data_IF_292546340359
#
_entry.id   IF_292546340359
#
_cell.length_a   1.000
_cell.length_b   1.000
_cell.length_c   1.000
_cell.angle_alpha   90.00
_cell.angle_beta   90.00
_cell.angle_gamma   90.00
#
_symmetry.space_group_name_H-M   'P 1'
#
loop_
_entity.id
_entity.type
_entity.pdbx_description
1 polymer ?
#
# COMPACT_ATOMS: atom_id res chain seq x y z
N UNK A 1 -17.14 -45.73 -3.06
CA UNK A 1 -15.92 -44.92 -2.48
C UNK A 1 -15.02 -44.36 -3.78
N UNK A 2 -15.54 -42.72 -3.65
CA UNK A 2 -14.74 -42.19 -4.75
C UNK A 2 -14.71 -40.80 -3.82
N UNK A 3 -13.71 -40.35 -3.53
CA UNK A 3 -13.47 -38.94 -2.48
C UNK A 3 -12.50 -38.25 -3.56
N UNK A 4 -14.17 -37.34 -3.76
CA UNK A 4 -12.98 -36.20 -4.64
C UNK A 4 -11.99 -36.14 -3.76
N UNK A 5 -10.82 -35.73 -4.63
CA UNK A 5 -9.44 -35.00 -3.94
C UNK A 5 -9.60 -33.35 -5.08
N UNK A 6 -10.32 -32.87 -4.14
CA UNK A 6 -10.16 -31.31 -4.40
C UNK A 6 -9.03 -31.13 -4.57
N UNK A 7 -8.10 -31.05 -5.55
CA UNK A 7 -6.71 -30.63 -5.49
C UNK A 7 -6.68 -29.36 -5.11
N UNK A 8 -5.47 -28.62 -3.81
CA UNK A 8 -5.75 -28.13 -3.22
C UNK A 8 -5.21 -26.68 -4.64
N UNK A 9 -5.91 -25.53 -4.85
CA UNK A 9 -5.53 -24.41 -5.45
C UNK A 9 -4.63 -24.07 -5.75
N UNK A 10 -3.62 -24.29 -6.22
CA UNK A 10 -2.28 -23.67 -6.17
C UNK A 10 -2.45 -22.13 -5.31
N UNK A 11 -1.39 -21.70 -4.25
CA UNK A 11 -1.30 -20.67 -3.45
C UNK A 11 -0.96 -19.58 -4.50
N UNK A 12 -0.62 -19.71 -5.87
CA UNK A 12 -0.41 -18.16 -6.59
C UNK A 12 -2.01 -17.91 -7.28
N UNK A 13 -3.08 -18.82 -7.13
CA UNK A 13 -4.39 -18.28 -7.23
C UNK A 13 -4.86 -17.34 -6.62
N UNK A 14 -3.90 -17.52 -5.20
CA UNK A 14 -4.66 -16.95 -3.75
C UNK A 14 -4.48 -15.55 -3.61
N UNK A 15 -3.79 -15.19 -4.38
CA UNK A 15 -3.48 -13.44 -4.95
C UNK A 15 -3.79 -12.61 -5.67
N UNK A 16 -4.58 -13.29 -6.78
CA UNK A 16 -5.08 -12.50 -7.85
C UNK A 16 -6.08 -11.61 -7.84
N UNK A 17 -5.91 -10.30 -8.73
CA UNK A 17 -6.70 -9.15 -8.68
C UNK A 17 -7.63 -9.91 -9.49
N UNK A 18 -8.73 -9.11 -8.91
CA UNK A 18 -10.26 -9.74 -9.53
C UNK A 18 -10.00 -7.98 -11.05
N UNK A 19 -10.37 -8.61 -12.29
CA UNK A 19 -10.51 -7.39 -13.26
C UNK A 19 -11.48 -7.46 -13.53
N UNK A 20 -12.14 -6.14 -13.76
CA UNK A 20 -13.51 -6.32 -13.79
C UNK A 20 -13.73 -4.56 -15.25
N UNK A 21 -15.10 -5.23 -15.83
CA UNK A 21 -15.64 -4.02 -16.62
C UNK A 21 -17.17 -3.64 -16.43
N UNK A 22 -17.61 -4.24 -14.77
CA UNK A 22 -18.99 -3.67 -14.31
C UNK A 22 -19.07 -2.49 -14.23
N UNK A 23 -20.18 -1.86 -15.29
CA UNK A 23 -20.53 -0.28 -14.38
C UNK A 23 -21.26 -0.08 -12.83
N UNK A 24 -21.05 -1.11 -12.01
CA UNK A 24 -21.25 -0.56 -11.02
C UNK A 24 -19.97 0.11 -10.17
N UNK A 25 -18.50 -0.62 -10.60
CA UNK A 25 -17.66 -0.47 -10.44
C UNK A 25 -16.91 0.76 -10.77
N UNK A 26 -16.14 1.76 -10.48
CA UNK A 26 -16.16 3.26 -10.63
C UNK A 26 -14.75 2.37 -11.47
N UNK A 27 -14.70 3.55 -12.66
CA UNK A 27 -14.10 3.10 -13.91
C UNK A 27 -12.12 2.76 -13.43
N UNK A 28 -11.90 3.82 -12.71
CA UNK A 28 -10.34 3.84 -11.99
C UNK A 28 -10.17 2.79 -11.74
N UNK A 29 -10.92 1.52 -11.23
CA UNK A 29 -10.91 0.45 -10.15
C UNK A 29 -10.84 -0.88 -11.00
N UNK A 30 -11.16 -0.53 -12.66
CA UNK A 30 -10.94 -1.23 -13.98
C UNK A 30 -9.67 -1.85 -14.30
N UNK A 31 -8.98 -2.66 -13.90
CA UNK A 31 -7.41 -2.55 -13.66
C UNK A 31 -7.09 -4.11 -15.12
N UNK A 32 -5.86 -3.57 -15.68
CA UNK A 32 -5.38 -4.16 -17.10
C UNK A 32 -4.43 -5.15 -16.45
N UNK A 33 -3.61 -4.67 -15.33
CA UNK A 33 -2.91 -5.58 -14.95
C UNK A 33 -2.95 -5.32 -13.30
N UNK A 34 -1.86 -6.23 -12.28
CA UNK A 34 -1.54 -6.49 -11.07
C UNK A 34 0.24 -5.73 -11.15
N UNK A 35 0.49 -5.20 -10.25
CA UNK A 35 1.72 -4.62 -10.00
C UNK A 35 1.86 -5.48 -8.48
N UNK A 36 3.35 -5.92 -8.46
CA UNK A 36 4.11 -6.89 -7.40
C UNK A 36 4.78 -5.69 -6.84
N UNK A 37 4.56 -5.48 -5.48
CA UNK A 37 5.52 -4.31 -4.99
C UNK A 37 6.17 -4.50 -3.70
N UNK A 38 7.69 -5.18 -3.87
CA UNK A 38 8.33 -5.90 -2.69
C UNK A 38 8.21 -4.88 -1.80
N UNK A 39 8.38 -4.85 -0.08
CA UNK A 39 8.60 -4.04 0.98
C UNK A 39 9.68 -4.84 1.70
N UNK A 40 10.63 -4.29 1.81
CA UNK A 40 12.00 -4.57 2.31
C UNK A 40 12.40 -4.06 3.28
N UNK A 41 13.05 -4.13 4.31
CA UNK A 41 14.40 -3.86 5.34
C UNK A 41 15.77 -3.46 4.67
N UNK A 42 16.35 -2.51 5.37
CA UNK A 42 17.77 -2.64 4.32
C UNK A 42 18.93 -2.53 5.60
N UNK A 43 19.72 -3.01 5.90
CA UNK A 43 20.50 -3.04 7.59
C UNK A 43 21.00 -1.61 7.43
N UNK A 44 21.45 -1.14 8.43
CA UNK A 44 21.79 0.08 9.11
C UNK A 44 20.43 1.19 8.85
N UNK A 45 19.41 0.97 8.04
CA UNK A 45 18.52 1.49 7.65
C UNK A 45 16.91 1.89 8.56
N UNK A 46 16.53 2.57 9.19
CA UNK A 46 15.27 2.51 9.71
C UNK A 46 14.12 2.65 8.55
N UNK A 47 13.12 2.13 9.32
CA UNK A 47 11.99 1.74 8.76
C UNK A 47 11.87 0.99 7.26
N UNK A 48 11.17 0.76 6.29
CA UNK A 48 10.89 -0.02 5.08
C UNK A 48 10.79 0.81 4.06
N UNK A 49 11.36 0.12 2.64
CA UNK A 49 11.23 0.62 1.73
C UNK A 49 10.24 -0.07 0.59
N UNK A 50 9.58 1.01 0.26
CA UNK A 50 8.50 0.08 -1.02
C UNK A 50 8.96 -0.03 -2.02
N UNK A 51 9.29 -1.33 -3.16
CA UNK A 51 9.71 -0.98 -4.64
C UNK A 51 8.58 -1.00 -5.63
N UNK A 52 8.97 -0.53 -6.92
CA UNK A 52 7.92 -0.59 -7.70
C UNK A 52 7.68 -1.94 -8.30
N UNK A 53 8.45 -2.54 -8.29
CA UNK A 53 8.61 -4.28 -9.07
C UNK A 53 9.61 -5.21 -8.13
N UNK A 54 8.82 -6.41 -8.13
CA UNK A 54 10.35 -7.53 -8.16
C UNK A 54 11.54 -7.19 -8.65
N UNK A 55 11.82 -6.89 -10.24
CA UNK A 55 12.68 -6.12 -10.94
C UNK A 55 13.46 -5.17 -10.63
N UNK A 56 12.89 -3.79 -9.56
CA UNK A 56 13.82 -2.57 -9.24
C UNK A 56 14.06 -3.29 -7.62
N UNK A 57 13.37 -3.88 -6.95
CA UNK A 57 14.30 -4.75 -6.00
C UNK A 57 15.36 -5.35 -5.82
N UNK A 58 15.01 -6.60 -7.17
CA UNK A 58 16.39 -7.08 -7.38
C UNK A 58 17.11 -6.38 -8.09
N UNK A 59 17.48 -5.59 -8.80
CA UNK A 59 18.43 -4.58 -9.13
C UNK A 59 19.03 -3.66 -7.56
N UNK A 60 18.18 -3.57 -7.43
CA UNK A 60 18.39 -2.22 -6.01
C UNK A 60 19.25 -3.41 -4.79
N UNK A 61 18.95 -4.71 -4.72
CA UNK A 61 19.91 -5.61 -3.98
C UNK A 61 21.64 -6.04 -4.66
N UNK A 62 21.18 -5.67 -5.21
CA UNK A 62 22.88 -5.85 -6.62
C UNK A 62 23.90 -4.27 -6.30
N UNK A 63 23.16 -3.02 -6.03
CA UNK A 63 23.50 -1.84 -6.31
C UNK A 63 23.61 -1.19 -4.78
N UNK A 64 22.17 -1.27 -4.22
CA UNK A 64 22.45 -0.34 -2.75
C UNK A 64 22.37 1.50 -2.90
N UNK A 65 22.17 1.89 -4.15
CA UNK A 65 22.16 3.19 -4.23
C UNK A 65 23.48 3.03 -4.87
N UNK A 66 24.81 2.44 -5.00
CA UNK A 66 26.11 2.55 -5.62
C UNK A 66 26.11 2.36 -6.71
N UNK A 67 25.06 3.19 -7.59
CA UNK A 67 25.08 3.12 -9.21
C UNK A 67 25.43 4.22 -10.24
N UNK A 68 25.71 3.80 -11.32
CA UNK A 68 26.87 4.52 -11.60
C UNK A 68 26.19 4.83 -12.93
N UNK A 69 25.29 4.31 -13.31
CA UNK A 69 23.97 4.79 -14.33
C UNK A 69 22.86 4.70 -13.87
N UNK A 70 21.85 5.67 -13.54
CA UNK A 70 20.67 5.34 -13.40
C UNK A 70 19.84 5.14 -14.62
N UNK A 71 18.80 3.95 -14.72
CA UNK A 71 17.59 3.88 -15.27
C UNK A 71 16.80 4.37 -15.69
N UNK A 72 16.38 4.84 -16.47
CA UNK A 72 15.24 6.14 -17.56
C UNK A 72 13.97 5.95 -16.75
N UNK A 73 13.96 4.38 -16.12
CA UNK A 73 12.40 4.34 -15.60
C UNK A 73 12.99 4.46 -14.04
N UNK A 74 13.97 4.59 -13.87
CA UNK A 74 13.83 4.33 -12.23
C UNK A 74 13.81 2.60 -11.52
N UNK A 75 14.40 1.63 -12.41
CA UNK A 75 14.33 0.37 -12.06
C UNK A 75 15.37 0.08 -10.89
N UNK A 76 15.93 -0.44 -10.32
CA UNK A 76 16.92 -0.03 -9.07
C UNK A 76 16.26 0.70 -8.12
N UNK A 77 15.27 1.88 -7.91
CA UNK A 77 15.64 2.78 -6.81
C UNK A 77 14.13 2.28 -6.11
N UNK A 78 13.98 2.50 -4.79
CA UNK A 78 12.61 2.14 -4.01
C UNK A 78 11.51 3.12 -4.51
N UNK A 79 10.09 2.72 -4.69
CA UNK A 79 9.34 4.35 -5.16
C UNK A 79 9.53 4.65 -3.70
N UNK A 80 9.05 4.20 -2.36
CA UNK A 80 8.79 4.89 -1.36
C UNK A 80 9.82 4.46 -0.08
N UNK A 81 9.62 5.19 0.84
CA UNK A 81 10.64 4.85 2.28
C UNK A 81 9.84 5.40 3.41
N UNK A 82 9.10 4.78 4.32
CA UNK A 82 8.19 5.09 5.63
C UNK A 82 9.20 4.63 6.58
N UNK A 83 8.90 5.62 7.46
CA UNK A 83 9.66 5.85 8.92
C UNK A 83 9.06 6.18 9.82
N UNK A 84 9.15 5.57 11.16
CA UNK A 84 8.41 6.02 12.12
C UNK A 84 9.29 7.86 12.69
N UNK A 85 8.33 8.53 12.91
CA UNK A 85 8.75 9.34 13.70
C UNK A 85 8.57 9.52 15.39
N UNK A 86 10.49 10.14 15.93
CA UNK A 86 10.20 10.39 16.69
C UNK A 86 10.21 11.26 17.87
N UNK A 87 9.41 12.39 16.90
CA UNK A 87 9.46 13.60 17.82
C UNK A 87 8.00 13.56 18.70
N UNK A 88 9.25 13.55 19.88
CA UNK A 88 8.70 13.34 21.63
C UNK A 88 7.76 14.71 21.97
N UNK A 89 8.17 15.55 21.47
CA UNK A 89 7.63 17.05 22.34
C UNK A 89 6.55 17.13 20.94
N UNK A 90 6.83 16.98 19.75
CA UNK A 90 5.83 16.96 18.60
C UNK A 90 4.74 16.14 19.11
N UNK A 91 4.64 14.79 19.14
CA UNK A 91 3.88 14.07 19.85
C UNK A 91 2.42 14.36 21.27
N UNK A 92 3.73 15.08 22.06
CA UNK A 92 2.64 15.08 22.79
C UNK A 92 1.63 16.74 22.28
N UNK A 93 2.04 17.53 21.89
CA UNK A 93 1.38 18.53 21.24
C UNK A 93 0.62 18.41 19.83
N UNK A 94 0.63 16.77 19.90
CA UNK A 94 0.03 16.15 18.65
C UNK A 94 0.50 17.36 17.15
N UNK A 95 1.27 17.82 16.90
CA UNK A 95 1.97 18.64 15.69
C UNK A 95 2.56 18.03 15.27
N UNK A 96 2.93 16.60 15.66
CA UNK A 96 3.91 16.07 14.44
C UNK A 96 3.24 14.60 13.85
N UNK A 97 3.52 14.56 12.67
CA UNK A 97 3.50 13.50 12.50
C UNK A 97 3.53 12.20 13.12
N UNK A 98 3.16 10.92 12.54
CA UNK A 98 3.74 9.45 13.36
C UNK A 98 4.14 9.12 12.47
N UNK A 99 4.50 9.04 11.31
CA UNK A 99 4.85 8.27 10.16
C UNK A 99 5.20 9.36 9.16
N UNK A 100 5.92 9.34 8.58
CA UNK A 100 6.55 9.87 7.30
C UNK A 100 6.95 8.78 5.82
N UNK A 101 6.11 9.15 4.91
CA UNK A 101 6.73 8.62 3.68
C UNK A 101 7.47 9.42 2.65
N UNK A 102 8.50 8.52 2.68
CA UNK A 102 9.29 9.70 1.49
C UNK A 102 9.13 8.49 -0.10
N UNK A 103 9.43 9.85 -1.40
CA UNK A 103 9.16 9.13 -2.52
C UNK A 103 10.58 9.74 -2.99
N UNK A 104 10.77 8.54 -3.97
CA UNK A 104 11.78 8.65 -5.12
C UNK A 104 11.56 9.39 -6.06
N UNK A 105 12.02 10.46 -6.48
CA UNK A 105 11.50 10.82 -7.94
C UNK A 105 13.10 11.18 -8.79
N UNK A 106 12.82 10.58 -9.91
CA UNK A 106 13.89 10.55 -10.91
C UNK A 106 13.93 11.87 -11.78
N UNK A 107 14.69 12.42 -12.23
CA UNK A 107 14.49 13.90 -13.01
C UNK A 107 15.83 14.51 -13.89
N UNK A 108 15.59 14.86 -14.97
CA UNK A 108 16.86 15.59 -15.86
C UNK A 108 17.32 16.30 -15.10
N UNK A 109 19.00 16.10 -15.09
CA UNK A 109 19.96 16.91 -14.44
C UNK A 109 19.65 18.58 -14.86
N UNK A 110 19.30 18.88 -16.14
CA UNK A 110 19.06 19.86 -17.09
C UNK A 110 17.48 20.31 -16.58
N UNK A 111 16.77 19.56 -16.13
CA UNK A 111 15.17 20.09 -16.23
C UNK A 111 14.85 20.60 -14.52
N UNK A 112 14.14 21.82 -14.45
CA UNK A 112 14.38 22.70 -13.25
C UNK A 112 13.71 21.72 -12.19
N UNK A 113 14.07 21.95 -10.39
CA UNK A 113 13.48 21.22 -9.64
C UNK A 113 11.81 21.11 -9.72
N UNK A 114 11.31 19.62 -9.19
CA UNK A 114 10.00 19.90 -9.45
C UNK A 114 9.71 20.21 -8.03
N UNK A 115 10.34 19.93 -6.84
CA UNK A 115 9.95 20.58 -5.38
C UNK A 115 11.21 21.09 -4.95
N UNK A 116 10.95 22.21 -4.45
CA UNK A 116 11.43 22.97 -3.25
C UNK A 116 12.38 22.24 -2.16
N UNK A 117 12.01 21.66 -1.85
CA UNK A 117 12.64 20.79 -0.82
C UNK A 117 12.81 19.60 -1.04
N UNK A 118 13.60 18.91 -1.84
CA UNK A 118 14.70 17.43 -2.26
C UNK A 118 16.24 17.63 -1.84
N UNK A 119 16.11 16.28 -1.48
CA UNK A 119 17.64 16.18 -0.87
C UNK A 119 17.94 14.76 -2.18
N UNK A 120 19.22 15.45 -2.68
CA UNK A 120 19.60 14.74 -4.38
C UNK A 120 20.44 13.04 -3.14
N UNK A 121 20.51 11.87 -3.75
CA UNK A 121 20.51 11.15 -3.09
C UNK A 121 21.63 10.49 -4.03
N UNK A 122 21.49 10.42 -5.16
CA UNK A 122 23.28 10.08 -6.45
C UNK A 122 22.35 11.28 -7.84
N UNK A 123 23.46 11.03 -8.45
CA UNK A 123 23.34 11.87 -9.80
C UNK A 123 24.04 11.02 -11.05
N UNK A 124 23.84 10.92 -12.13
CA UNK A 124 24.93 11.11 -13.14
C UNK A 124 24.64 11.71 -14.14
N UNK A 125 25.57 11.95 -15.40
CA UNK A 125 25.42 12.98 -16.45
C UNK A 125 23.92 12.99 -17.07
N UNK A 126 22.59 12.57 -17.04
CA UNK A 126 21.53 12.26 -17.70
C UNK A 126 20.71 12.96 -16.57
N UNK A 127 20.52 12.06 -15.20
CA UNK A 127 19.63 11.82 -14.05
C UNK A 127 19.91 12.39 -13.12
N UNK A 128 19.19 13.23 -12.01
CA UNK A 128 19.55 13.22 -10.63
C UNK A 128 18.37 12.17 -9.77
N UNK A 129 18.21 11.91 -8.88
CA UNK A 129 17.64 10.70 -7.71
C UNK A 129 18.04 12.11 -6.96
N UNK A 130 15.91 12.27 -6.51
CA UNK A 130 16.26 12.54 -5.49
C UNK A 130 15.00 12.33 -4.41
N UNK A 131 15.25 11.96 -3.14
CA UNK A 131 14.25 12.06 -2.00
C UNK A 131 13.74 13.23 -1.88
N UNK A 132 12.26 13.12 -1.43
CA UNK A 132 11.26 14.13 -1.28
C UNK A 132 9.99 13.45 0.28
N UNK A 133 9.76 14.15 0.76
CA UNK A 133 8.58 14.20 1.72
C UNK A 133 7.26 14.05 0.60
N UNK A 134 7.09 12.74 0.49
CA UNK A 134 5.96 12.48 0.17
C UNK A 134 4.34 12.73 0.91
N UNK A 135 4.18 11.88 1.89
CA UNK A 135 3.25 11.73 2.33
C UNK A 135 3.69 11.98 4.36
N UNK A 136 2.79 12.52 5.25
CA UNK A 136 2.82 12.70 6.57
C UNK A 136 1.46 11.84 7.12
N UNK A 137 1.53 10.97 7.98
CA UNK A 137 0.60 10.14 8.72
C UNK A 137 0.54 10.73 9.69
N UNK A 138 -0.66 11.15 10.43
CA UNK A 138 -0.99 10.95 12.32
C UNK A 138 -2.35 10.07 12.65
N UNK A 139 -2.41 9.90 13.88
CA UNK A 139 -2.37 8.95 14.42
C UNK A 139 -3.29 9.66 15.03
N UNK A 140 -4.36 9.78 15.43
CA UNK A 140 -6.11 10.28 16.48
C UNK A 140 -6.21 8.49 16.65
N UNK A 141 -5.60 8.23 17.88
CA UNK A 141 -6.22 7.30 19.29
C UNK A 141 -7.75 8.00 19.59
N UNK A 142 -9.06 7.07 19.13
CA UNK A 142 -9.99 7.31 20.25
C UNK A 142 -10.24 6.20 21.14
N UNK A 143 -11.42 6.10 21.72
CA UNK A 143 -11.37 4.78 22.81
C UNK A 143 -11.97 3.44 21.74
N UNK A 144 -12.52 3.79 20.58
CA UNK A 144 -12.45 2.25 19.89
C UNK A 144 -11.94 2.30 18.70
N UNK A 145 -11.58 3.04 18.23
CA UNK A 145 -10.52 3.19 16.87
C UNK A 145 -10.10 4.06 16.92
N UNK A 146 -8.51 3.88 16.08
CA UNK A 146 -7.49 5.03 15.84
C UNK A 146 -7.49 4.88 14.30
N UNK A 147 -8.14 6.29 14.15
CA UNK A 147 -7.12 7.01 12.86
C UNK A 147 -6.01 7.34 12.43
N UNK A 148 -5.67 6.85 11.36
CA UNK A 148 -5.11 7.83 10.87
C UNK A 148 -4.96 8.35 9.02
N UNK A 149 -4.70 9.95 9.61
CA UNK A 149 -4.87 10.67 8.57
C UNK A 149 -3.94 10.99 7.49
N UNK A 150 -3.91 10.65 6.43
CA UNK A 150 -3.00 10.83 5.34
C UNK A 150 -2.71 12.02 4.67
N UNK A 151 -1.58 13.19 4.57
CA UNK A 151 -1.29 14.32 3.94
C UNK A 151 -0.15 14.60 3.36
N UNK A 152 -0.55 14.99 2.39
CA UNK A 152 0.39 14.82 0.81
C UNK A 152 0.60 16.28 0.91
N UNK A 153 1.85 16.74 1.51
CA UNK A 153 2.40 17.84 0.90
C UNK A 153 3.01 18.51 -0.23
N UNK A 154 3.28 17.32 -0.54
CA UNK A 154 3.65 17.32 -2.76
C UNK A 154 3.14 17.24 -3.46
N UNK A 155 1.71 17.07 -3.32
CA UNK A 155 0.34 16.90 -4.07
C UNK A 155 -0.06 18.57 -4.48
N UNK A 156 0.07 18.72 -5.66
CA UNK A 156 -0.46 19.92 -6.27
C UNK A 156 -1.52 20.05 -6.34
N UNK A 157 -2.52 19.27 -6.28
CA UNK A 157 -3.83 18.90 -6.14
C UNK A 157 -4.09 19.12 -4.36
N UNK A 158 -5.37 19.21 -3.41
CA UNK A 158 -5.63 18.78 -2.35
C UNK A 158 -6.22 17.47 -2.35
N UNK A 159 -5.57 16.28 -1.85
CA UNK A 159 -6.34 14.88 -1.35
C UNK A 159 -7.70 15.22 -0.57
N UNK A 160 -8.57 14.53 -1.48
CA UNK A 160 -9.96 14.75 -0.30
C UNK A 160 -9.59 13.80 0.70
N UNK A 161 -10.01 14.26 1.58
CA UNK A 161 -9.87 13.24 3.19
C UNK A 161 -9.59 12.10 2.85
N UNK A 162 -8.28 11.57 3.00
CA UNK A 162 -7.53 10.45 2.76
C UNK A 162 -7.83 9.64 4.69
N UNK A 163 -7.97 8.58 4.70
CA UNK A 163 -8.16 8.34 6.07
C UNK A 163 -8.04 6.52 5.50
N UNK A 164 -7.31 5.95 7.17
CA UNK A 164 -7.31 4.56 7.51
C UNK A 164 -8.02 4.64 8.74
N UNK A 165 -8.57 3.38 9.34
CA UNK A 165 -9.68 3.49 10.44
C UNK A 165 -8.91 1.95 10.85
N UNK A 166 -8.59 2.14 12.07
CA UNK A 166 -8.18 0.54 12.53
C UNK A 166 -9.09 0.98 14.33
N UNK A 167 -10.24 -0.56 14.24
CA UNK A 167 -11.37 -0.89 15.29
C UNK A 167 -9.99 -1.56 16.18
N UNK A 168 -10.27 -1.31 17.51
CA UNK A 168 -9.34 -1.70 18.80
C UNK A 168 -9.49 -3.12 18.83
N UNK A 169 -10.64 -3.75 18.63
CA UNK A 169 -10.88 -5.21 19.00
C UNK A 169 -10.87 -6.04 17.47
N UNK A 170 -10.65 -5.32 16.11
CA UNK A 170 -10.46 -5.92 14.60
C UNK A 170 -8.93 -5.60 14.42
N UNK A 171 -8.66 -6.85 13.13
CA UNK A 171 -7.42 -6.91 12.53
C UNK A 171 -7.70 -6.07 11.19
N UNK A 172 -8.91 -5.87 11.25
CA UNK A 172 -9.50 -4.88 9.38
C UNK A 172 -8.81 -3.37 10.04
N UNK A 173 -8.71 -2.84 8.39
CA UNK A 173 -8.41 -1.74 8.61
C UNK A 173 -9.34 -1.12 7.64
N UNK A 174 -10.19 -0.05 7.95
CA UNK A 174 -11.19 0.57 6.76
C UNK A 174 -10.56 1.65 6.28
N UNK A 175 -10.61 2.43 4.71
CA UNK A 175 -9.98 3.23 4.09
C UNK A 175 -11.29 4.21 3.21
N UNK A 176 -10.83 5.51 3.35
CA UNK A 176 -11.90 5.94 2.43
C UNK A 176 -10.37 6.66 1.37
N UNK A 177 -10.91 6.91 -0.20
CA UNK A 177 -9.84 7.40 -0.63
C UNK A 177 -11.03 8.13 -1.94
N UNK A 178 -11.13 9.57 -1.69
CA UNK A 178 -11.72 10.38 -3.15
C UNK A 178 -13.18 9.76 -2.63
N UNK A 179 -13.84 9.56 -1.45
CA UNK A 179 -15.51 9.04 -1.78
C UNK A 179 -15.50 7.19 -1.62
N UNK A 180 -14.86 7.06 -2.50
CA UNK A 180 -14.54 5.26 -2.34
C UNK A 180 -14.46 4.53 -1.07
N UNK A 181 -14.79 3.72 -0.98
CA UNK A 181 -14.74 3.14 0.83
C UNK A 181 -14.47 1.83 0.29
N UNK A 182 -12.67 1.20 1.11
CA UNK A 182 -12.33 0.18 0.84
C UNK A 182 -12.35 -0.60 2.44
N UNK A 183 -11.86 -1.82 2.47
CA UNK A 183 -11.59 -2.56 3.65
C UNK A 183 -10.29 -3.49 3.12
N UNK A 184 -9.25 -3.27 4.23
CA UNK A 184 -8.04 -4.60 4.18
C UNK A 184 -8.74 -5.31 5.25
N UNK A 185 -9.20 -6.25 4.76
CA UNK A 185 -9.92 -7.45 5.66
C UNK A 185 -8.63 -8.59 5.71
N UNK A 186 -8.19 -9.05 6.95
CA UNK A 186 -7.65 -10.39 7.17
C UNK A 186 -8.48 -11.60 8.06
N UNK A 187 -8.10 -12.87 7.59
CA UNK A 187 -8.15 -13.89 8.77
C UNK A 187 -7.55 -13.94 10.05
N UNK A 188 -8.36 -14.97 10.72
CA UNK A 188 -8.01 -15.00 12.11
C UNK A 188 -6.48 -15.79 11.46
N UNK A 189 -5.41 -15.81 12.14
CA UNK A 189 -4.16 -16.31 12.57
C UNK A 189 -3.72 -16.20 10.91
N UNK A 190 -3.89 -15.00 10.32
CA UNK A 190 -3.12 -14.73 8.98
C UNK A 190 -2.66 -13.13 8.81
N UNK A 191 -1.50 -13.34 8.17
CA UNK A 191 -0.77 -11.95 7.69
C UNK A 191 -1.38 -11.67 6.72
N UNK A 192 -2.20 -11.88 5.88
CA UNK A 192 -2.49 -11.80 4.58
C UNK A 192 -3.71 -10.93 4.81
N UNK A 193 -3.37 -9.56 3.67
CA UNK A 193 -4.87 -8.90 3.48
C UNK A 193 -5.14 -8.47 2.55
N UNK A 194 -6.45 -8.74 1.99
CA UNK A 194 -7.30 -8.39 1.04
C UNK A 194 -8.04 -6.66 1.24
N UNK A 195 -7.76 -6.57 0.34
CA UNK A 195 -7.99 -4.80 -0.14
C UNK A 195 -9.27 -5.02 -0.59
N UNK A 196 -10.63 -4.91 -0.33
CA UNK A 196 -11.57 -4.63 -0.84
C UNK A 196 -12.57 -3.95 -1.07
N UNK A 197 -12.88 -3.15 -2.45
CA UNK A 197 -13.86 -1.95 -2.85
C UNK A 197 -14.97 -2.48 -2.15
N UNK A 198 -15.87 -1.64 -1.47
CA UNK A 198 -17.15 -1.55 -0.92
C UNK A 198 -17.98 -0.84 -1.42
N UNK A 199 -18.62 -1.24 -1.97
CA UNK A 199 -20.16 -0.97 -3.31
C UNK A 199 -21.49 0.01 -2.10
N UNK A 200 -21.42 0.98 -1.86
CA UNK A 200 -22.13 1.43 -0.86
C UNK A 200 -23.76 0.91 -1.03
N UNK A 201 -24.17 1.48 -2.39
CA UNK A 201 -25.76 0.96 -3.38
C UNK A 201 -26.29 -0.25 -2.74
N UNK A 202 -25.17 -1.21 -2.33
CA UNK A 202 -25.80 -2.65 -1.80
C UNK A 202 -26.16 -2.86 -0.11
N UNK A 203 -25.33 -1.73 0.26
CA UNK A 203 -25.68 -1.58 1.76
C UNK A 203 -27.03 -1.13 2.30
N UNK A 204 -27.15 -0.25 1.30
CA UNK A 204 -28.32 0.85 1.21
C UNK A 204 -29.83 -0.05 0.95
N UNK A 205 -29.36 -0.75 -0.04
CA UNK A 205 -30.84 -1.75 -0.43
C UNK A 205 -31.29 -2.81 0.17
N UNK A 206 -30.67 -2.89 1.33
CA UNK A 206 -31.21 -3.70 2.65
C UNK A 206 -31.54 -3.27 3.16
N UNK A 207 -31.42 -2.07 3.59
CA UNK A 207 -32.57 -1.38 4.56
C UNK A 207 -33.56 -0.60 4.52
N UNK A 208 -33.96 -0.56 2.74
CA UNK A 208 -35.29 -0.03 2.44
C UNK A 208 -35.82 -1.08 2.24
N UNK A 209 -37.27 -1.10 3.03
CA UNK A 209 -38.21 -1.25 3.28
C UNK A 209 -38.81 -2.70 3.38
N UNK A 210 -38.25 -3.97 4.14
CA UNK A 210 -39.16 -4.78 4.29
C UNK A 210 -39.44 -4.70 6.43
N UNK A 211 -40.15 -4.19 6.70
CA UNK A 211 -41.28 -4.48 7.79
C UNK A 211 -41.57 -5.91 7.39
N UNK A 212 -40.80 -7.05 7.57
CA UNK A 212 -41.52 -8.40 8.08
C UNK A 212 -40.68 -9.16 8.59
N UNK A 213 -41.31 -9.61 9.79
CA UNK A 213 -40.45 -10.44 10.64
C UNK A 213 -40.22 -11.53 10.21
N UNK A 214 -38.82 -12.03 9.76
CA UNK A 214 -38.31 -12.88 9.28
C UNK A 214 -36.97 -13.20 10.18
N UNK A 215 -36.92 -14.05 10.54
CA UNK A 215 -35.69 -14.77 11.69
C UNK A 215 -34.79 -13.94 11.03
N UNK A 216 -33.93 -13.82 11.03
CA UNK A 216 -32.08 -13.13 10.63
C UNK A 216 -31.71 -14.56 9.46
N UNK A 217 -31.98 -14.59 9.00
CA UNK A 217 -31.40 -15.88 7.84
C UNK A 217 -30.19 -15.23 8.52
N UNK A 218 -29.19 -16.71 8.81
CA UNK A 218 -27.68 -16.06 8.83
C UNK A 218 -27.27 -16.39 7.69
N UNK A 219 -27.88 -15.75 6.77
CA UNK A 219 -27.22 -14.89 5.44
C UNK A 219 -25.98 -14.07 5.79
N UNK A 220 -25.12 -14.81 5.72
CA UNK A 220 -23.35 -14.42 5.56
C UNK A 220 -23.35 -12.99 4.74
N UNK A 221 -23.44 -11.88 5.32
CA UNK A 221 -23.54 -10.86 4.95
C UNK A 221 -22.33 -10.93 3.32
N UNK A 222 -22.88 -11.18 1.97
CA UNK A 222 -21.74 -11.58 1.36
C UNK A 222 -21.52 -10.36 0.79
N UNK A 223 -20.48 -9.86 1.49
CA UNK A 223 -19.86 -8.49 1.30
C UNK A 223 -19.40 -8.76 -0.13
N UNK A 224 -19.39 -7.65 -0.99
CA UNK A 224 -19.39 -8.44 -2.44
C UNK A 224 -17.76 -8.25 -2.24
N UNK A 225 -17.23 -9.53 -2.77
CA UNK A 225 -15.58 -10.21 -2.85
C UNK A 225 -14.66 -9.22 -3.87
N UNK A 226 -15.02 -7.99 -4.50
CA UNK A 226 -14.31 -7.45 -5.09
C UNK A 226 -12.69 -7.05 -4.86
N UNK A 227 -12.25 -8.08 -4.61
CA UNK A 227 -10.19 -7.60 -4.39
C UNK A 227 -9.70 -6.99 -5.47
N UNK A 228 -9.09 -5.64 -4.73
CA UNK A 228 -8.25 -5.18 -5.66
C UNK A 228 -7.45 -5.25 -5.58
N UNK A 229 -6.61 -5.63 -4.54
CA UNK A 229 -5.23 -5.47 -3.63
C UNK A 229 -4.99 -6.84 -2.32
N UNK A 230 -4.11 -6.72 -2.35
CA UNK A 230 -3.39 -8.11 -1.06
C UNK A 230 -1.99 -7.27 -0.62
N UNK A 231 -1.79 -7.25 0.86
CA UNK A 231 -0.67 -7.56 1.51
C UNK A 231 -0.17 -8.81 1.95
N UNK A 232 0.70 -9.08 2.03
CA UNK A 232 1.29 -10.30 2.45
C UNK A 232 2.84 -11.11 2.61
N UNK A 233 2.58 -11.53 3.78
CA UNK A 233 4.47 -11.98 4.32
C UNK A 233 4.68 -13.20 3.74
N UNK A 234 3.58 -14.07 3.20
CA UNK A 234 4.12 -15.38 2.89
C UNK A 234 5.61 -14.98 1.56
N UNK A 235 5.91 -14.19 0.87
CA UNK A 235 7.01 -13.68 0.11
C UNK A 235 8.77 -13.71 1.05
N UNK A 236 8.20 -13.11 2.22
CA UNK A 236 9.42 -12.81 3.41
C UNK A 236 10.50 -13.54 2.93
N UNK A 237 11.88 -13.33 3.02
CA UNK A 237 12.97 -13.88 3.02
C UNK A 237 13.18 -14.09 4.24
N UNK A 238 13.95 -15.64 4.83
CA UNK A 238 13.96 -16.04 5.69
C UNK A 238 15.36 -16.15 6.36
N UNK A 239 16.27 -15.58 5.38
CA UNK A 239 17.61 -15.17 6.15
C UNK A 239 17.93 -13.78 5.86
N UNK A 240 18.59 -13.08 7.52
CA UNK A 240 18.93 -11.82 7.27
C UNK A 240 19.92 -11.25 6.46
N UNK A 241 19.69 -10.64 5.19
CA UNK A 241 20.82 -10.21 4.37
C UNK A 241 20.67 -8.35 4.49
N UNK A 242 22.09 -7.76 3.97
CA UNK A 242 22.01 -6.75 3.71
C UNK A 242 20.53 -5.59 3.39
N UNK A 243 19.70 -6.16 1.99
CA UNK A 243 18.64 -6.15 2.20
C UNK A 243 17.72 -7.24 1.84
N UNK A 244 16.51 -7.46 3.12
CA UNK A 244 15.44 -8.55 3.42
C UNK A 244 14.32 -7.98 2.78
N UNK A 245 13.48 -8.93 1.75
CA UNK A 245 12.33 -8.61 1.84
C UNK A 245 11.71 -8.87 2.61
N UNK A 246 10.63 -8.37 3.56
CA UNK A 246 9.78 -8.30 4.48
C UNK A 246 7.96 -8.96 4.34
N UNK A 247 7.63 -8.42 3.16
CA UNK A 247 6.62 -8.67 2.79
C UNK A 247 6.38 -8.17 1.04
N UNK A 248 4.96 -8.73 0.44
CA UNK A 248 4.88 -7.95 -1.13
C UNK A 248 3.47 -7.45 -0.65
N UNK A 249 3.72 -6.44 -1.57
CA UNK A 249 2.37 -5.69 -1.89
C UNK A 249 1.90 -5.93 -3.32
N UNK A 250 0.44 -6.73 -3.61
CA UNK A 250 0.30 -7.00 -4.93
C UNK A 250 -1.12 -5.80 -5.21
N UNK A 251 -0.87 -4.74 -5.77
CA UNK A 251 -1.93 -4.32 -6.24
C UNK A 251 -2.67 -3.91 -8.12
N UNK A 252 -3.77 -3.70 -8.29
CA UNK A 252 -4.81 -3.69 -9.30
C UNK A 252 -4.30 -2.44 -9.76
N UNK A 253 -3.81 -2.58 -11.22
CA UNK A 253 -3.63 -1.19 -11.97
C UNK A 253 -3.96 -0.76 -13.15
N UNK A 254 -3.94 0.14 -14.04
CA UNK A 254 -3.91 0.48 -15.07
C UNK A 254 -2.79 1.13 -16.14
N UNK A 255 -1.75 0.26 -16.54
CA UNK A 255 -0.49 0.56 -17.00
C UNK A 255 -0.05 -0.12 -18.06
N UNK A 256 1.14 -0.03 -18.68
CA UNK A 256 2.05 -0.70 -19.58
C UNK A 256 2.57 -2.44 -18.79
N UNK A 257 2.41 -3.28 -19.43
CA UNK A 257 3.27 -4.68 -18.42
C UNK A 257 4.70 -4.29 -18.62
N UNK A 258 5.37 -3.55 -19.22
CA UNK A 258 6.35 -3.39 -18.98
C UNK A 258 7.37 -2.27 -18.23
N UNK A 259 5.86 -1.25 -17.74
CA UNK A 259 6.56 -0.19 -16.41
C UNK A 259 6.40 -0.52 -15.28
N UNK A 260 7.72 -1.45 -15.23
CA UNK A 260 8.31 -1.67 -14.19
C UNK A 260 9.35 -0.74 -12.87
N UNK A 261 9.52 0.80 -13.42
CA UNK A 261 10.20 1.60 -12.78
C UNK A 261 9.29 2.10 -11.60
N UNK A 262 9.90 2.95 -11.32
CA UNK A 262 9.10 3.92 -10.10
C UNK A 262 8.42 5.31 -11.14
N UNK A 263 9.03 5.82 -12.49
CA UNK A 263 8.42 6.68 -12.96
C UNK A 263 6.64 6.65 -13.98
N UNK A 264 6.93 4.95 -13.62
CA UNK A 264 5.40 4.78 -14.17
C UNK A 264 4.45 3.89 -13.56
N UNK A 265 4.57 4.73 -12.55
CA UNK A 265 3.27 4.31 -11.28
C UNK A 265 2.34 5.08 -10.76
N UNK A 266 1.02 4.37 -11.73
CA UNK A 266 -0.24 5.61 -11.51
C UNK A 266 -0.25 5.91 -9.81
N UNK A 267 -0.65 7.32 -10.04
CA UNK A 267 -1.20 7.50 -8.76
C UNK A 267 -2.14 7.22 -7.58
N UNK A 268 -2.58 6.27 -8.14
CA UNK A 268 -4.19 5.77 -7.25
C UNK A 268 -3.26 4.05 -6.38
N UNK A 269 -2.24 3.82 -7.44
CA UNK A 269 -1.41 2.53 -6.81
C UNK A 269 -0.24 3.08 -5.51
N UNK A 270 0.20 4.36 -6.30
CA UNK A 270 0.76 4.87 -5.48
C UNK A 270 0.11 4.95 -3.79
N UNK A 271 -0.88 5.48 -3.83
CA UNK A 271 -2.06 6.28 -2.79
C UNK A 271 -2.02 4.59 -2.18
N UNK A 272 -3.01 3.49 -2.89
CA UNK A 272 -2.49 1.99 -1.88
C UNK A 272 -1.33 1.79 -1.76
N UNK A 273 -0.03 2.08 -2.04
CA UNK A 273 0.95 1.72 -1.91
C UNK A 273 1.30 2.09 -0.40
N UNK A 274 1.17 3.62 -0.43
CA UNK A 274 1.14 4.35 1.48
C UNK A 274 0.22 3.58 1.72
N UNK A 275 -0.84 3.01 1.98
CA UNK A 275 -1.84 2.10 3.47
C UNK A 275 -0.76 0.87 3.25
N UNK A 276 -0.37 0.22 1.94
CA UNK A 276 0.46 -0.82 2.38
C UNK A 276 1.89 -0.67 3.23
N UNK A 277 2.56 0.07 2.79
CA UNK A 277 3.26 0.69 3.68
C UNK A 277 2.87 0.93 5.34
N UNK A 278 1.82 1.95 5.70
CA UNK A 278 1.23 1.71 6.64
C UNK A 278 1.03 0.51 7.52
N UNK A 279 0.30 -0.13 7.06
CA UNK A 279 -0.27 -1.22 7.47
C UNK A 279 1.20 -2.23 7.88
N UNK A 280 2.23 -2.54 6.88
CA UNK A 280 3.43 -3.32 7.23
C UNK A 280 4.43 -2.65 8.57
N UNK A 281 3.81 -1.39 8.69
CA UNK A 281 5.29 -0.86 10.23
C UNK A 281 4.05 -1.01 11.27
N UNK A 282 3.11 -1.05 10.73
CA UNK A 282 1.69 -1.17 12.44
C UNK A 282 2.00 -2.48 12.68
N UNK A 283 1.78 -3.71 11.81
CA UNK A 283 2.32 -5.11 11.97
C UNK A 283 3.24 -5.20 12.66
N UNK A 284 4.10 -4.60 11.92
CA UNK A 284 6.14 -4.66 12.97
C UNK A 284 5.73 -3.73 14.30
N UNK A 285 5.25 -3.01 14.65
CA UNK A 285 4.95 -2.47 15.86
C UNK A 285 4.29 -3.44 16.59
N UNK A 286 3.37 -3.79 16.50
CA UNK A 286 2.65 -5.29 17.06
C UNK A 286 3.20 -6.15 17.81
N UNK A 287 3.96 -6.78 16.91
CA UNK A 287 5.17 -7.89 17.22
C UNK A 287 6.01 -7.25 17.90
N UNK A 288 6.88 -6.08 18.00
CA UNK A 288 7.49 -6.14 18.74
C UNK A 288 7.14 -5.09 20.18
N UNK A 289 6.03 -5.22 20.32
CA UNK A 289 4.81 -5.34 21.76
C UNK A 289 4.52 -6.45 22.07
N UNK A 290 4.69 -7.99 21.91
CA UNK A 290 4.30 -9.15 22.18
C UNK A 290 5.53 -10.12 22.60
#
# INVERSE_FOLDING_TARGET
MRGFSGQPLSDDDNYRIEKTQRNTIPERLHFSRERNMPIASIFGTRGYFVFSSEQSYDKFKQTNFNISTLDADGVGVPLFHIVQSYNVIGKITRSSPDFYIYKYVLQGVQDPPLYSDCKVICQDKVFRLCKILYCEIYAHQGFFETKYDFFYPSKTQPVKKYQIIKQSNMRDLYSTLDGMRFRWHVKFYSDHFRLMFLDEDRLNYSNSNQKERQKPDQGKSKAPDFVIGHYTRTFSDILPRSTSKCSNLIIGEHSKPDSLGITTVPDLTQEFACQGALIHYLLHIERERK
#
